data_IF_146168200366
#
_entry.id   IF_146168200366
#
_cell.length_a   1.000
_cell.length_b   1.000
_cell.length_c   1.000
_cell.angle_alpha   90.00
_cell.angle_beta   90.00
_cell.angle_gamma   90.00
#
_symmetry.space_group_name_H-M   'P 1'
#
loop_
_entity.id
_entity.type
_entity.pdbx_description
1 polymer ?
#
# COMPACT_ATOMS: atom_id res chain seq x y z
N UNK A 1 16.02 -13.65 -3.10
CA UNK A 1 16.47 -12.84 -1.65
C UNK A 1 15.65 -13.57 -0.54
N UNK A 2 15.69 -13.03 0.58
CA UNK A 2 15.31 -13.83 1.55
C UNK A 2 13.97 -13.00 2.07
N UNK A 3 12.78 -12.88 1.93
CA UNK A 3 12.01 -12.23 1.73
C UNK A 3 11.39 -11.72 3.43
N UNK A 4 11.91 -12.90 4.47
CA UNK A 4 11.94 -12.88 6.08
C UNK A 4 13.40 -11.84 6.29
N UNK A 5 13.03 -10.65 7.10
CA UNK A 5 13.66 -9.53 7.61
C UNK A 5 14.19 -10.52 8.78
N UNK A 6 13.51 -11.18 9.70
CA UNK A 6 13.91 -11.69 10.79
C UNK A 6 12.57 -12.20 11.79
N UNK A 7 13.39 -13.33 12.32
CA UNK A 7 12.49 -14.14 13.05
C UNK A 7 12.52 -13.64 14.84
N UNK A 8 11.56 -13.66 15.13
CA UNK A 8 11.25 -13.78 16.45
C UNK A 8 10.05 -14.83 17.17
N UNK A 9 10.36 -15.72 18.30
CA UNK A 9 9.64 -16.60 19.03
C UNK A 9 9.13 -17.49 17.99
N UNK A 10 10.11 -18.24 16.56
CA UNK A 10 9.49 -18.87 15.57
C UNK A 10 7.81 -17.97 14.75
N UNK A 11 8.12 -16.49 14.60
CA UNK A 11 7.52 -16.00 14.48
C UNK A 11 7.88 -15.27 12.99
N UNK A 12 7.81 -15.56 11.85
CA UNK A 12 8.67 -14.59 10.81
C UNK A 12 8.18 -13.24 10.36
N UNK A 13 8.82 -12.07 10.66
CA UNK A 13 8.58 -10.97 10.43
C UNK A 13 9.25 -10.60 8.57
N UNK A 14 8.37 -10.28 7.58
CA UNK A 14 8.82 -10.32 6.45
C UNK A 14 9.22 -8.58 6.18
N UNK A 15 9.96 -8.48 5.17
CA UNK A 15 10.18 -6.94 4.58
C UNK A 15 9.17 -6.53 4.18
N UNK A 16 8.06 -7.31 3.41
CA UNK A 16 6.90 -6.71 3.10
C UNK A 16 6.03 -6.10 4.37
N UNK A 17 5.84 -6.27 5.24
CA UNK A 17 5.25 -6.54 6.39
C UNK A 17 5.84 -4.69 7.12
N UNK A 18 7.34 -4.82 7.32
CA UNK A 18 7.66 -3.40 7.69
C UNK A 18 7.45 -2.62 6.91
N UNK A 19 7.28 -2.47 5.80
CA UNK A 19 7.78 -1.34 5.14
C UNK A 19 6.70 -0.87 4.57
N UNK A 20 5.10 -2.17 4.61
CA UNK A 20 3.72 -1.51 4.50
C UNK A 20 3.84 -0.22 6.28
N UNK A 21 4.18 -1.57 7.46
CA UNK A 21 4.17 -0.21 8.29
C UNK A 21 4.84 0.76 8.56
N UNK A 22 5.64 0.88 8.11
CA UNK A 22 6.42 2.18 7.47
C UNK A 22 5.43 3.35 6.79
N UNK A 23 5.49 2.79 5.33
CA UNK A 23 4.31 3.53 4.98
C UNK A 23 3.32 4.34 5.92
N UNK A 24 2.31 3.43 6.33
CA UNK A 24 1.43 3.76 7.23
C UNK A 24 1.85 4.89 8.06
N UNK A 25 2.97 4.25 9.00
CA UNK A 25 3.49 5.59 9.68
C UNK A 25 3.82 6.78 9.32
N UNK A 26 4.65 6.71 8.58
CA UNK A 26 4.95 7.89 7.37
C UNK A 26 3.83 8.87 6.85
N UNK A 27 2.87 7.76 6.45
CA UNK A 27 1.47 8.13 6.12
C UNK A 27 1.19 8.87 6.80
N UNK A 28 0.50 8.76 7.93
CA UNK A 28 -0.05 9.21 8.98
C UNK A 28 1.03 10.60 9.71
N UNK A 29 2.14 10.60 9.66
CA UNK A 29 2.83 11.97 10.16
C UNK A 29 2.65 13.13 9.30
N UNK A 30 2.83 12.66 7.81
CA UNK A 30 2.28 13.43 6.82
C UNK A 30 1.01 14.16 6.64
N UNK A 31 0.38 13.51 6.56
CA UNK A 31 -1.33 13.57 6.66
C UNK A 31 -1.11 14.52 8.40
N UNK A 32 -1.11 14.34 8.85
CA UNK A 32 -0.74 15.42 10.16
C UNK A 32 -0.50 16.55 10.11
N UNK A 33 0.91 17.02 9.30
CA UNK A 33 1.23 18.00 8.82
C UNK A 33 0.29 18.78 8.00
N UNK A 34 -0.09 17.93 6.67
CA UNK A 34 -0.91 18.07 5.75
C UNK A 34 -2.83 18.60 6.15
N UNK A 35 -2.95 18.61 7.42
CA UNK A 35 -4.17 18.79 8.32
C UNK A 35 -3.66 19.69 8.41
N UNK A 36 -2.73 20.41 9.14
CA UNK A 36 -2.56 21.75 9.79
C UNK A 36 -2.52 22.47 8.57
N UNK A 37 -2.07 22.66 7.45
CA UNK A 37 -1.90 23.91 6.17
C UNK A 37 -3.58 23.91 5.66
N UNK A 38 -3.97 22.36 5.78
CA UNK A 38 -5.25 22.56 4.57
C UNK A 38 -6.31 22.86 6.07
N UNK A 39 -6.32 23.26 7.14
CA UNK A 39 -7.35 23.34 8.45
C UNK A 39 -8.50 22.31 8.41
N UNK A 40 -7.83 20.97 8.46
CA UNK A 40 -8.45 20.01 8.11
C UNK A 40 -8.42 19.16 9.73
N UNK A 41 -9.30 18.69 10.39
CA UNK A 41 -9.44 18.42 11.37
C UNK A 41 -8.49 16.71 11.37
N UNK A 42 -7.16 16.53 12.20
CA UNK A 42 -6.38 15.55 12.09
C UNK A 42 -7.24 14.50 12.85
N UNK A 43 -8.21 14.65 13.90
CA UNK A 43 -8.59 13.52 15.18
C UNK A 43 -9.65 12.99 13.89
N UNK A 44 -10.27 13.47 13.24
CA UNK A 44 -11.52 12.85 12.51
C UNK A 44 -10.14 11.87 11.06
N UNK A 45 -9.56 12.84 10.76
CA UNK A 45 -8.53 12.03 9.89
C UNK A 45 -8.32 10.61 10.36
N UNK A 46 -7.50 10.81 11.52
CA UNK A 46 -6.72 9.74 12.28
C UNK A 46 -7.72 8.54 12.68
N UNK A 47 -9.41 8.78 13.00
CA UNK A 47 -10.36 8.32 13.12
C UNK A 47 -10.44 7.63 11.74
N UNK A 48 -11.29 8.10 10.61
CA UNK A 48 -11.13 7.03 9.33
C UNK A 48 -9.75 6.11 8.62
N UNK A 49 -8.70 6.23 9.28
CA UNK A 49 -7.87 5.81 9.10
C UNK A 49 -7.38 4.25 10.37
N UNK A 50 -7.65 4.64 10.91
CA UNK A 50 -8.08 3.96 12.07
C UNK A 50 -9.36 2.52 11.98
N UNK A 51 -10.36 3.28 11.21
CA UNK A 51 -11.42 2.04 10.89
C UNK A 51 -11.21 1.74 9.41
N UNK A 52 -10.90 2.83 8.59
CA UNK A 52 -10.28 1.83 7.45
C UNK A 52 -9.74 1.03 6.79
N UNK A 53 -8.84 0.83 7.66
CA UNK A 53 -7.67 -0.54 7.81
C UNK A 53 -7.94 -1.57 8.24
N UNK A 54 -8.62 -1.91 9.06
CA UNK A 54 -9.51 -3.50 9.53
C UNK A 54 -10.31 -3.56 8.78
N UNK A 55 -11.47 -2.45 8.41
CA UNK A 55 -12.55 -2.67 7.25
C UNK A 55 -12.28 -3.33 5.93
N UNK A 56 -11.03 -2.12 5.70
CA UNK A 56 -10.21 -2.91 4.38
C UNK A 56 -9.73 -4.00 4.51
N UNK A 57 -9.09 -4.68 5.54
CA UNK A 57 -8.71 -5.98 5.49
C UNK A 57 -9.66 -6.99 5.58
N UNK A 58 -10.70 -6.82 6.23
CA UNK A 58 -12.33 -7.52 5.95
C UNK A 58 -12.28 -7.97 4.33
N UNK A 59 -12.46 -6.52 3.81
CA UNK A 59 -13.15 -5.97 2.69
C UNK A 59 -12.39 -6.90 1.30
N UNK A 60 -10.91 -7.31 1.63
CA UNK A 60 -9.87 -7.29 1.12
C UNK A 60 -9.93 -9.08 1.19
N UNK A 61 -10.46 -9.38 2.51
CA UNK A 61 -10.46 -11.32 2.13
C UNK A 61 -11.99 -11.28 1.71
N UNK A 62 -13.03 -10.49 2.00
CA UNK A 62 -14.34 -10.89 1.50
C UNK A 62 -14.38 -11.11 0.16
N UNK A 63 -13.73 -10.37 -0.90
CA UNK A 63 -13.71 -9.90 -1.94
C UNK A 63 -13.03 -11.05 -2.60
N UNK A 64 -11.50 -11.51 -1.73
CA UNK A 64 -11.05 -12.73 -2.13
C UNK A 64 -11.89 -14.07 -2.53
N UNK A 65 -12.07 -14.12 -1.24
CA UNK A 65 -13.15 -15.49 -0.99
C UNK A 65 -14.48 -15.30 -1.84
N UNK A 66 -15.11 -14.37 -2.12
CA UNK A 66 -16.22 -14.56 -3.47
C UNK A 66 -15.82 -14.51 -4.76
N UNK A 67 -14.85 -14.60 -4.83
CA UNK A 67 -14.40 -14.67 -6.39
C UNK A 67 -13.24 -15.98 -6.14
N UNK A 68 -13.15 -16.60 -5.26
CA UNK A 68 -12.33 -17.88 -5.41
C UNK A 68 -13.32 -18.87 -4.57
N UNK A 69 -14.10 -18.61 -4.62
CA UNK A 69 -15.51 -19.51 -3.34
C UNK A 69 -15.17 -21.31 -3.84
N UNK A 70 -15.01 -21.46 -5.03
CA UNK A 70 -15.10 -22.77 -5.26
C UNK A 70 -13.70 -23.48 -4.52
N UNK A 71 -12.58 -22.84 -3.89
CA UNK A 71 -11.38 -23.30 -3.08
C UNK A 71 -11.90 -23.39 -1.58
N UNK A 72 -12.69 -22.66 -1.64
CA UNK A 72 -13.27 -22.46 0.58
C UNK A 72 -14.65 -23.49 0.25
N UNK A 73 -15.42 -23.91 -0.84
CA UNK A 73 -16.39 -24.87 -0.45
C UNK A 73 -16.74 -25.76 0.16
N UNK A 74 -15.21 -26.47 0.40
CA UNK A 74 -15.00 -27.86 1.13
C UNK A 74 -15.07 -27.32 2.19
N UNK A 75 -14.50 -26.52 2.78
CA UNK A 75 -13.71 -25.92 4.11
C UNK A 75 -13.93 -24.54 3.87
N UNK A 76 -15.34 -23.70 4.85
CA UNK A 76 -15.39 -22.50 4.94
C UNK A 76 -14.83 -22.07 5.95
N UNK A 77 -14.20 -22.63 6.51
CA UNK A 77 -13.71 -22.08 8.21
C UNK A 77 -12.52 -21.62 7.62
N UNK A 78 -11.92 -22.07 6.76
CA UNK A 78 -10.27 -21.46 5.69
C UNK A 78 -10.44 -20.02 5.29
N UNK A 79 -12.07 -19.60 4.93
CA UNK A 79 -11.97 -18.44 4.71
C UNK A 79 -11.50 -17.00 5.53
N UNK A 80 -11.85 -17.57 7.17
CA UNK A 80 -10.97 -16.96 7.66
C UNK A 80 -9.72 -16.61 8.12
N UNK A 81 -8.78 -17.57 7.27
CA UNK A 81 -7.37 -17.88 7.83
C UNK A 81 -6.87 -17.02 6.43
N UNK A 82 -6.04 -15.61 6.93
CA UNK A 82 -5.36 -14.68 6.48
C UNK A 82 -4.40 -14.89 5.91
N UNK A 83 -3.66 -15.79 7.17
CA UNK A 83 -2.31 -16.08 7.18
C UNK A 83 -1.22 -17.09 6.06
N UNK A 84 -2.38 -17.64 4.91
CA UNK A 84 -1.92 -18.34 4.02
C UNK A 84 -2.22 -17.33 2.54
N UNK A 85 -2.34 -15.93 2.94
CA UNK A 85 -2.74 -14.96 1.85
C UNK A 85 -4.20 -14.81 1.50
N UNK A 86 -4.56 -14.55 0.19
CA UNK A 86 -5.55 -14.40 -0.26
C UNK A 86 -6.86 -13.18 0.03
N UNK A 87 -5.79 -11.86 -0.37
CA UNK A 87 -6.36 -10.44 -0.07
C UNK A 87 -6.38 -9.78 -1.42
N UNK A 88 -7.56 -9.53 -1.75
CA UNK A 88 -7.91 -8.87 -2.72
C UNK A 88 -7.41 -7.57 -3.11
N UNK A 89 -6.89 -6.52 -3.26
CA UNK A 89 -6.89 -5.56 -3.29
C UNK A 89 -8.23 -4.12 -3.24
N UNK A 90 -8.55 -5.00 -4.72
CA UNK A 90 -10.06 -4.29 -5.26
C UNK A 90 -11.08 -3.87 -3.69
N UNK A 91 -11.00 -5.26 -3.04
CA UNK A 91 -12.08 -5.43 -1.64
C UNK A 91 -11.63 -4.36 -0.77
N UNK A 92 -10.33 -4.30 -0.93
CA UNK A 92 -9.70 -3.54 0.55
C UNK A 92 -10.11 -1.99 0.11
N UNK A 93 -9.75 -1.73 -1.13
CA UNK A 93 -9.81 -0.16 -1.77
C UNK A 93 -11.44 0.14 -1.75
N UNK A 94 -12.20 -0.49 -2.17
CA UNK A 94 -14.11 -0.53 -1.69
C UNK A 94 -14.02 -0.64 -0.27
N UNK A 95 -13.79 -1.35 0.67
CA UNK A 95 -14.57 -0.93 1.77
C UNK A 95 -13.60 0.21 2.41
N UNK A 96 -12.30 0.62 2.05
CA UNK A 96 -11.79 1.29 2.66
C UNK A 96 -12.24 2.66 2.72
N UNK A 97 -12.22 2.91 1.33
CA UNK A 97 -12.97 4.25 0.54
C UNK A 97 -14.50 4.35 0.94
N UNK A 98 -15.27 3.06 0.92
CA UNK A 98 -16.57 3.22 1.71
C UNK A 98 -16.64 3.39 2.99
N UNK A 99 -16.10 3.15 3.96
CA UNK A 99 -15.69 3.04 5.06
C UNK A 99 -15.40 4.85 5.55
N UNK A 100 -14.10 5.49 4.52
CA UNK A 100 -14.09 6.70 4.43
C UNK A 100 -15.24 7.97 4.25
N UNK A 101 -16.20 7.80 3.51
CA UNK A 101 -17.43 7.90 2.61
C UNK A 101 -18.61 8.28 3.81
N UNK A 102 -18.75 6.87 4.58
CA UNK A 102 -19.75 6.88 5.29
C UNK A 102 -19.37 7.57 6.66
N UNK A 103 -18.01 7.34 6.96
CA UNK A 103 -17.96 8.30 8.36
C UNK A 103 -17.76 10.09 8.05
N UNK A 104 -17.49 10.41 6.58
CA UNK A 104 -17.63 11.54 6.33
C UNK A 104 -19.13 12.51 6.59
N UNK A 105 -19.96 11.46 5.80
CA UNK A 105 -21.06 11.75 5.69
C UNK A 105 -21.75 11.53 7.02
N UNK A 106 -21.78 10.46 8.03
CA UNK A 106 -21.94 10.46 9.40
C UNK A 106 -21.89 11.45 10.43
N UNK A 107 -20.65 12.47 9.99
CA UNK A 107 -19.75 13.35 10.55
C UNK A 107 -20.28 14.78 10.31
N UNK A 108 -21.42 14.87 9.10
CA UNK A 108 -21.62 15.92 8.26
C UNK A 108 -20.15 16.75 7.57
N UNK A 109 -18.71 16.10 7.41
CA UNK A 109 -17.74 16.27 7.00
C UNK A 109 -17.71 16.06 5.49
N UNK A 110 -16.60 17.22 4.80
CA UNK A 110 -16.13 16.91 3.31
C UNK A 110 -15.27 15.94 3.47
N UNK A 111 -15.90 14.67 2.34
CA UNK A 111 -14.82 13.54 1.96
C UNK A 111 -14.15 13.94 0.80
N UNK A 112 -13.88 14.69 -0.27
CA UNK A 112 -13.01 15.44 -0.61
C UNK A 112 -11.79 16.03 0.15
N UNK A 113 -11.92 17.22 1.41
CA UNK A 113 -11.42 17.37 2.03
C UNK A 113 -9.91 16.99 2.55
N UNK A 114 -10.53 15.52 3.09
CA UNK A 114 -9.44 14.43 3.41
C UNK A 114 -9.20 13.81 2.78
N UNK A 115 -10.01 13.71 1.59
CA UNK A 115 -9.24 12.88 0.36
C UNK A 115 -7.95 13.37 0.01
N UNK A 116 -8.18 14.79 -0.33
CA UNK A 116 -6.73 15.84 -0.39
C UNK A 116 -5.67 15.37 0.12
N UNK A 117 -6.00 15.86 1.70
CA UNK A 117 -5.13 15.73 3.07
C UNK A 117 -4.17 14.12 2.72
N UNK A 118 -5.50 13.30 2.57
CA UNK A 118 -4.58 11.95 2.46
C UNK A 118 -4.15 11.38 1.66
N UNK A 119 -3.96 11.84 0.17
CA UNK A 119 -3.82 11.86 -1.38
C UNK A 119 -1.94 11.40 -1.12
N UNK A 120 -1.71 12.53 -0.64
CA UNK A 120 0.03 12.48 -0.46
C UNK A 120 0.83 11.50 -0.20
N UNK A 121 0.04 11.11 1.17
CA UNK A 121 0.58 10.07 2.14
C UNK A 121 0.24 8.27 1.54
N UNK A 122 -0.77 8.61 0.79
CA UNK A 122 -1.19 7.07 0.57
C UNK A 122 -0.30 6.76 -0.69
N UNK A 123 0.13 7.94 -1.74
CA UNK A 123 1.11 7.57 -2.87
C UNK A 123 2.28 7.53 -2.37
N UNK A 124 2.96 8.23 -0.94
CA UNK A 124 3.86 7.56 -0.55
C UNK A 124 4.01 6.12 0.14
N UNK A 125 2.92 5.96 0.73
CA UNK A 125 2.98 4.57 1.79
C UNK A 125 3.15 3.26 -0.01
N UNK A 126 2.11 3.44 -0.96
CA UNK A 126 2.17 2.94 -2.36
C UNK A 126 4.04 2.77 -2.68
N UNK A 127 4.77 4.00 -2.75
CA UNK A 127 5.89 4.03 -3.12
C UNK A 127 6.71 3.24 -2.31
N UNK A 128 6.80 2.86 -1.01
CA UNK A 128 7.48 1.88 -0.27
C UNK A 128 6.49 0.42 -0.11
N UNK A 129 5.79 0.80 -0.83
CA UNK A 129 4.97 -1.05 -0.63
C UNK A 129 5.83 -1.81 -2.00
N UNK A 130 5.97 -1.03 -3.08
CA UNK A 130 6.95 -1.36 -4.13
C UNK A 130 8.39 -1.93 -3.84
N UNK A 131 9.03 -1.64 -3.13
CA UNK A 131 10.16 -2.35 -2.55
C UNK A 131 9.70 -3.51 -1.49
N UNK A 132 8.63 -3.89 -1.14
CA UNK A 132 8.00 -5.03 -0.71
C UNK A 132 8.00 -6.33 -1.60
N UNK A 133 7.30 -5.78 -2.89
CA UNK A 133 7.15 -6.61 -3.89
C UNK A 133 8.84 -6.99 -4.37
N UNK A 134 9.81 -5.92 -4.68
CA UNK A 134 11.29 -6.11 -4.81
C UNK A 134 12.20 -7.46 -3.76
N UNK A 135 11.74 -7.03 -2.50
CA UNK A 135 12.10 -8.29 -1.37
C UNK A 135 11.51 -9.66 -1.47
N UNK A 136 10.04 -9.72 -1.94
CA UNK A 136 9.32 -11.04 -2.30
C UNK A 136 9.71 -11.57 -3.27
N UNK A 137 10.22 -10.97 -4.42
CA UNK A 137 10.62 -11.25 -5.87
C UNK A 137 9.34 -11.26 -6.82
N UNK A 138 8.14 -10.75 -6.42
CA UNK A 138 7.08 -10.97 -7.18
C UNK A 138 6.53 -9.19 -7.92
N UNK A 139 5.65 -9.49 -8.82
CA UNK A 139 4.99 -8.68 -9.66
C UNK A 139 5.93 -7.56 -10.17
N UNK A 140 7.09 -8.00 -10.82
CA UNK A 140 8.08 -7.70 -11.54
C UNK A 140 7.72 -8.11 -13.03
N UNK A 141 8.18 -7.28 -14.09
CA UNK A 141 8.09 -6.87 -15.55
C UNK A 141 8.54 -8.39 -16.10
N UNK A 142 9.15 -8.36 -17.55
CA UNK A 142 9.50 -9.80 -18.07
C UNK A 142 10.50 -9.80 -18.05
N UNK A 143 11.33 -11.29 -18.42
CA UNK A 143 12.68 -11.45 -18.87
C UNK A 143 13.53 -10.43 -19.64
N UNK A 144 14.50 -10.06 -18.99
CA UNK A 144 15.53 -9.23 -19.48
C UNK A 144 16.89 -9.78 -19.42
N UNK A 145 17.64 -9.14 -20.67
CA UNK A 145 19.02 -9.70 -21.12
C UNK A 145 19.71 -9.36 -20.23
N UNK A 146 21.10 -9.66 -19.59
CA UNK A 146 22.05 -9.00 -18.96
C UNK A 146 22.63 -8.27 -19.08
N UNK A 147 22.92 -7.57 -20.57
CA UNK A 147 22.89 -6.22 -20.92
C UNK A 147 21.97 -5.35 -20.50
N UNK A 148 21.00 -5.26 -20.22
CA UNK A 148 19.73 -4.26 -19.74
C UNK A 148 20.09 -4.16 -18.19
N UNK A 149 20.13 -5.29 -17.29
CA UNK A 149 20.07 -5.45 -15.91
C UNK A 149 21.32 -4.78 -15.34
N UNK A 150 22.28 -4.85 -16.09
CA UNK A 150 24.00 -4.64 -15.97
C UNK A 150 24.04 -3.08 -15.56
N UNK A 151 23.30 -2.43 -15.68
CA UNK A 151 23.26 -0.77 -15.98
C UNK A 151 22.87 -0.12 -14.74
N UNK A 152 21.67 -1.14 -13.77
CA UNK A 152 21.37 -1.02 -12.37
C UNK A 152 22.76 -1.28 -11.37
N UNK A 153 22.17 -0.74 -10.08
CA UNK A 153 22.89 -1.02 -9.30
C UNK A 153 23.11 -2.80 -8.71
N UNK A 154 24.19 -3.15 -7.81
CA UNK A 154 24.35 -4.93 -7.59
C UNK A 154 23.65 -4.97 -7.32
N UNK A 155 22.59 -4.38 -6.28
CA UNK A 155 21.77 -5.09 -5.25
C UNK A 155 20.24 -5.55 -5.97
N UNK A 156 20.06 -4.25 -7.01
CA UNK A 156 18.79 -4.57 -8.11
C UNK A 156 19.41 -5.83 -8.97
N UNK A 157 20.30 -5.89 -9.14
CA UNK A 157 20.52 -7.02 -10.21
C UNK A 157 20.53 -8.04 -9.78
N UNK A 158 20.93 -8.15 -8.45
CA UNK A 158 20.96 -9.53 -7.65
C UNK A 158 19.33 -9.67 -7.05
N UNK A 159 18.47 -8.78 -6.70
CA UNK A 159 17.36 -9.24 -6.02
C UNK A 159 16.47 -9.39 -7.42
N UNK A 160 16.71 -8.55 -8.76
CA UNK A 160 16.05 -9.53 -9.93
C UNK A 160 16.51 -10.74 -10.63
N UNK A 161 17.68 -11.55 -10.26
CA UNK A 161 17.79 -12.22 -10.78
C UNK A 161 16.83 -13.41 -10.03
N UNK A 162 15.92 -13.92 -10.87
CA UNK A 162 14.99 -15.02 -10.04
C UNK A 162 15.16 -16.58 -10.71
N UNK A 163 16.12 -17.36 -10.29
CA UNK A 163 15.69 -18.87 -10.34
C UNK A 163 16.65 -18.58 -12.25
N UNK A 164 17.85 -17.43 -12.05
CA UNK A 164 18.74 -17.64 -13.21
C UNK A 164 18.25 -16.91 -14.18
N UNK A 165 17.33 -16.18 -14.07
CA UNK A 165 16.38 -15.40 -15.20
C UNK A 165 16.60 -14.11 -14.39
N UNK A 166 17.07 -12.89 -15.26
CA UNK A 166 16.63 -11.80 -15.02
C UNK A 166 15.34 -11.05 -15.14
N UNK A 167 14.91 -10.32 -14.53
CA UNK A 167 13.62 -9.73 -15.33
C UNK A 167 13.29 -8.06 -14.80
N UNK A 168 12.60 -7.50 -15.21
CA UNK A 168 12.81 -6.15 -15.80
C UNK A 168 11.84 -5.43 -13.78
N UNK A 169 13.03 -4.26 -13.25
CA UNK A 169 12.56 -3.78 -12.42
C UNK A 169 11.40 -2.88 -12.48
N UNK A 170 10.51 -3.36 -12.88
CA UNK A 170 9.06 -3.00 -12.90
C UNK A 170 8.78 -1.69 -11.30
N UNK A 171 9.21 -2.41 -10.06
CA UNK A 171 8.92 -1.96 -8.75
C UNK A 171 9.77 -0.65 -8.27
N UNK A 172 10.61 -0.39 -9.15
CA UNK A 172 11.87 0.75 -9.50
C UNK A 172 10.88 2.21 -9.89
N UNK A 173 10.64 1.36 -10.95
CA UNK A 173 10.05 2.92 -11.88
C UNK A 173 8.53 3.00 -11.25
N UNK A 174 8.24 2.30 -10.71
CA UNK A 174 6.50 2.81 -10.24
C UNK A 174 6.99 3.40 -8.48
N UNK A 175 8.04 2.78 -8.05
CA UNK A 175 8.30 3.33 -6.73
C UNK A 175 9.28 4.96 -7.10
N UNK A 176 9.90 5.20 -8.09
CA UNK A 176 10.70 6.59 -8.35
C UNK A 176 8.78 7.55 -8.88
N UNK A 177 8.43 7.01 -9.96
CA UNK A 177 7.22 7.42 -10.13
C UNK A 177 6.45 8.09 -9.19
N UNK A 178 5.60 7.47 -7.77
CA UNK A 178 5.13 7.44 -7.05
C UNK A 178 5.50 8.22 -6.23
N UNK A 179 6.92 8.62 -6.45
CA UNK A 179 7.55 9.42 -5.48
C UNK A 179 7.72 10.77 -6.05
N UNK A 180 7.71 11.17 -7.69
CA UNK A 180 7.50 11.97 -8.43
C UNK A 180 5.90 12.35 -8.39
N UNK A 181 5.05 12.25 -8.29
CA UNK A 181 3.75 12.22 -7.92
C UNK A 181 3.19 12.69 -6.26
N UNK A 182 4.11 12.30 -5.68
CA UNK A 182 4.25 12.55 -3.85
C UNK A 182 4.48 13.68 -4.11
N UNK A 183 5.34 14.41 -4.61
CA UNK A 183 5.97 15.73 -4.24
C UNK A 183 5.10 16.55 -5.15
N UNK A 184 4.63 16.10 -6.73
CA UNK A 184 3.67 17.04 -7.12
C UNK A 184 2.53 17.79 -6.41
N UNK A 185 2.08 16.34 -5.76
CA UNK A 185 0.76 16.38 -4.66
C UNK A 185 1.25 17.59 -3.92
N UNK A 186 1.99 17.07 -2.52
CA UNK A 186 2.22 17.90 -1.62
C UNK A 186 2.87 19.49 -2.36
N UNK A 187 3.23 19.54 -3.26
CA UNK A 187 3.84 21.15 -3.93
C UNK A 187 2.39 21.42 -3.99
N UNK A 188 1.29 20.98 -4.61
CA UNK A 188 0.14 20.92 -5.10
C UNK A 188 -0.68 21.58 -3.78
N UNK A 189 -0.69 21.30 -2.77
CA UNK A 189 -1.35 20.96 -1.95
C UNK A 189 -1.16 22.43 -0.92
N UNK A 190 -0.10 22.40 -1.11
CA UNK A 190 0.39 24.20 -0.80
C UNK A 190 0.30 25.23 -1.14
N UNK A 191 0.04 24.97 -2.49
CA UNK A 191 -0.02 26.18 -3.61
C UNK A 191 -1.47 26.37 -3.84
N UNK A 192 -1.92 25.34 -3.67
CA UNK A 192 -3.71 25.58 -4.34
C UNK A 192 -4.32 26.46 -2.95
N UNK A 193 -4.48 27.72 -2.53
CA UNK A 193 -5.37 28.32 -1.42
C UNK A 193 -6.64 28.02 -1.51
N UNK A 194 -7.33 26.87 -1.19
CA UNK A 194 -8.63 27.09 -1.07
C UNK A 194 -9.29 25.60 -2.74
N UNK A 195 -9.55 24.54 -2.57
CA UNK A 195 -11.13 24.53 -3.45
C UNK A 195 -12.21 24.34 -1.98
N UNK A 196 -12.99 25.91 -2.57
CA UNK A 196 -14.10 25.93 -2.02
C UNK A 196 -15.00 24.89 -2.26
#
# INVERSE_FOLDING_TARGET
MNPVAFSIGGFDIRWYGILIATGIMLGILISQYNCKWREVDYDNLLNIVLLSIPIGIIGARLYYVIFEFDSYKDNIINAFNIRNGGLAIHGGLIFALGTALIYTRVKKLSFIKFADVAAPSIILAQALGRWGNFFNQEAHGDVVSYEFIKHFPMFIQKGMNINGLYYNPTFLYESLWNLTIFIILMIMLRKCKKME
#
